data_IF_378636441289
#
_entry.id   IF_378636441289
#
_cell.length_a   1.000
_cell.length_b   1.000
_cell.length_c   1.000
_cell.angle_alpha   90.00
_cell.angle_beta   90.00
_cell.angle_gamma   90.00
#
_symmetry.space_group_name_H-M   'P 1'
#
loop_
_entity.id
_entity.type
_entity.pdbx_description
1 polymer ?
#
# COMPACT_ATOMS: atom_id res chain seq x y z
N UNK A 1 3.29 3.81 -2.74
CA UNK A 1 3.16 4.33 -3.40
C UNK A 1 1.40 4.87 -3.62
N UNK A 2 1.25 5.73 -4.64
CA UNK A 2 -0.04 6.26 -5.07
C UNK A 2 -0.43 5.34 -5.83
N UNK A 3 -1.75 4.61 -5.75
CA UNK A 3 -2.44 3.76 -7.10
C UNK A 3 -2.39 4.21 -8.81
N UNK A 4 -2.38 5.32 -9.10
CA UNK A 4 -2.16 6.42 -9.85
C UNK A 4 -1.86 7.71 -9.94
N UNK A 5 -1.22 8.22 -11.25
CA UNK A 5 -0.81 10.09 -11.12
C UNK A 5 -1.01 10.17 -12.55
N UNK A 6 -1.19 11.43 -12.87
CA UNK A 6 -2.14 12.10 -11.97
C UNK A 6 -3.53 11.60 -11.42
N UNK A 7 -4.15 11.79 -10.04
CA UNK A 7 -5.50 11.80 -9.95
C UNK A 7 -6.43 12.59 -10.76
N UNK A 8 -7.36 11.77 -10.72
CA UNK A 8 -8.97 12.57 -11.62
C UNK A 8 -9.08 13.93 -10.92
N UNK A 9 -9.42 14.75 -11.49
CA UNK A 9 -10.46 16.12 -11.01
C UNK A 9 -11.80 16.35 -11.07
N UNK A 10 -12.23 15.54 -12.14
CA UNK A 10 -13.19 15.49 -12.85
C UNK A 10 -14.05 14.13 -12.75
N UNK A 11 -15.30 14.02 -12.57
CA UNK A 11 -16.10 12.34 -12.64
C UNK A 11 -15.98 12.23 -14.61
N UNK A 12 -15.84 11.15 -14.88
CA UNK A 12 -15.52 10.18 -16.23
C UNK A 12 -16.49 9.21 -15.90
N UNK A 13 -17.54 9.09 -16.81
CA UNK A 13 -18.40 8.08 -16.92
C UNK A 13 -17.93 6.67 -17.75
N UNK A 14 -17.33 6.97 -18.39
CA UNK A 14 -16.92 6.00 -19.22
C UNK A 14 -15.56 5.11 -18.03
N UNK A 15 -15.30 5.69 -17.03
CA UNK A 15 -14.13 5.42 -16.22
C UNK A 15 -14.91 4.39 -14.50
N UNK A 16 -15.98 5.20 -14.80
CA UNK A 16 -16.73 4.77 -12.87
C UNK A 16 -16.09 5.05 -12.00
N UNK A 17 -16.68 4.26 -11.12
CA UNK A 17 -16.40 4.86 -9.49
C UNK A 17 -15.11 5.39 -9.49
N UNK A 18 -13.82 5.00 -10.00
CA UNK A 18 -12.44 5.69 -10.13
C UNK A 18 -12.38 6.83 -9.98
N UNK A 19 -13.04 7.61 -10.93
CA UNK A 19 -13.14 9.37 -11.01
C UNK A 19 -14.05 9.88 -9.99
N UNK A 20 -14.84 9.24 -9.27
CA UNK A 20 -16.18 9.73 -8.27
C UNK A 20 -15.45 10.29 -7.04
N UNK A 21 -14.18 9.32 -6.69
CA UNK A 21 -13.45 10.07 -5.68
C UNK A 21 -12.71 11.15 -5.63
N UNK A 22 -12.60 11.89 -4.47
CA UNK A 22 -11.53 13.34 -4.27
C UNK A 22 -10.70 12.56 -4.82
N UNK A 23 -9.50 13.16 -5.09
CA UNK A 23 -8.36 13.57 -5.64
C UNK A 23 -7.14 12.97 -4.11
N UNK A 24 -6.65 12.08 -4.35
CA UNK A 24 -5.47 11.19 -2.98
C UNK A 24 -6.26 10.42 -1.95
N UNK A 25 -7.28 9.93 -2.54
CA UNK A 25 -8.70 9.08 -1.90
C UNK A 25 -8.85 7.91 -2.33
N UNK A 26 -8.47 6.74 -1.85
CA UNK A 26 -9.06 5.18 -2.16
C UNK A 26 -8.82 4.81 -3.34
N UNK A 27 -9.14 4.43 -4.79
CA UNK A 27 -8.78 4.41 -5.90
C UNK A 27 -8.30 5.13 -6.88
N UNK A 28 -8.43 7.08 -6.60
CA UNK A 28 -8.47 7.98 -7.14
C UNK A 28 -7.12 8.28 -6.63
N UNK A 29 -5.63 8.12 -6.83
CA UNK A 29 -4.00 8.40 -6.57
C UNK A 29 -4.25 8.23 -4.83
N UNK A 30 -4.84 6.89 -3.67
CA UNK A 30 -4.62 6.77 -2.69
C UNK A 30 -3.71 5.94 -2.99
N UNK A 31 -2.87 5.77 -1.79
CA UNK A 31 -2.17 4.82 -1.40
C UNK A 31 -2.70 3.54 -0.64
N UNK A 32 -3.14 2.41 -1.88
CA UNK A 32 -3.84 1.08 -1.44
C UNK A 32 -2.63 0.33 -1.45
N UNK A 33 -2.92 0.14 -0.06
CA UNK A 33 -1.94 -0.34 0.69
C UNK A 33 -1.97 -1.79 -0.01
N UNK A 34 -2.96 -2.50 -0.54
CA UNK A 34 -3.02 -4.18 -1.03
C UNK A 34 -1.69 -4.35 -2.36
N UNK A 35 -1.69 -3.50 -3.13
CA UNK A 35 -1.24 -3.68 -3.93
C UNK A 35 0.26 -2.93 -4.02
N UNK A 36 0.81 -2.55 -2.96
CA UNK A 36 2.16 -1.76 -2.44
C UNK A 36 3.15 -3.08 -2.69
N UNK A 37 2.37 -4.61 -2.04
CA UNK A 37 3.53 -5.68 -1.85
C UNK A 37 4.06 -6.00 -3.12
N UNK A 38 2.72 -6.02 -4.33
CA UNK A 38 3.01 -6.13 -5.55
C UNK A 38 4.31 -5.76 -6.43
N UNK A 39 4.88 -4.44 -5.77
CA UNK A 39 5.86 -3.63 -6.58
C UNK A 39 7.18 -4.07 -5.82
N UNK A 40 6.99 -4.39 -4.68
CA UNK A 40 7.88 -4.86 -3.44
C UNK A 40 8.47 -6.08 -4.16
N UNK A 41 7.30 -7.21 -4.01
CA UNK A 41 8.14 -8.42 -4.91
C UNK A 41 8.52 -8.39 -6.26
N UNK A 42 7.93 -7.27 -7.08
CA UNK A 42 8.74 -7.06 -8.28
C UNK A 42 10.18 -6.56 -8.08
N UNK A 43 10.40 -5.76 -7.12
CA UNK A 43 12.20 -5.41 -6.86
C UNK A 43 12.73 -6.40 -6.41
N UNK A 44 12.35 -7.01 -5.89
CA UNK A 44 13.22 -8.48 -5.72
C UNK A 44 13.27 -9.53 -6.33
N UNK A 45 12.36 -9.49 -7.57
CA UNK A 45 12.25 -10.30 -9.11
C UNK A 45 13.34 -9.73 -9.63
N UNK A 46 13.83 -8.39 -10.02
CA UNK A 46 14.71 -7.47 -10.90
C UNK A 46 16.12 -7.15 -10.20
N UNK A 47 16.24 -7.93 -8.80
CA UNK A 47 17.29 -7.55 -8.02
C UNK A 47 17.82 -6.26 -7.23
N UNK A 48 16.58 -5.82 -6.92
CA UNK A 48 16.82 -4.47 -5.84
C UNK A 48 15.85 -4.69 -4.37
N UNK A 49 16.56 -5.54 -4.04
CA UNK A 49 16.35 -5.66 -2.52
C UNK A 49 16.19 -4.74 -1.48
N UNK A 50 17.11 -3.34 -1.82
CA UNK A 50 16.93 -2.43 -1.18
C UNK A 50 15.83 -1.79 -1.15
N UNK A 51 15.68 -1.45 -2.49
CA UNK A 51 14.24 -1.36 -2.85
C UNK A 51 12.71 -1.57 -2.41
N UNK A 52 13.03 -2.69 -3.03
CA UNK A 52 12.02 -3.35 -2.40
C UNK A 52 11.57 -3.39 -0.22
N UNK A 53 12.32 -3.73 0.56
CA UNK A 53 12.66 -3.24 1.75
C UNK A 53 12.40 -1.59 1.91
N UNK A 54 12.56 -0.80 1.26
CA UNK A 54 12.34 0.40 1.14
C UNK A 54 10.86 0.29 1.13
N UNK A 55 10.02 -0.05 0.25
CA UNK A 55 8.58 -0.12 -0.07
C UNK A 55 7.73 -0.38 1.17
N UNK A 56 8.21 -1.90 1.28
CA UNK A 56 8.00 -2.30 2.75
C UNK A 56 7.50 -1.43 3.68
N UNK A 57 8.75 -1.12 4.30
CA UNK A 57 8.64 0.22 5.54
C UNK A 57 7.96 1.02 5.34
N UNK A 58 7.59 1.44 4.11
CA UNK A 58 6.37 2.58 4.33
C UNK A 58 5.22 2.21 4.84
N UNK A 59 4.64 1.13 4.28
CA UNK A 59 3.36 0.63 4.99
C UNK A 59 3.20 -0.03 6.19
N UNK A 60 4.99 -0.80 6.47
CA UNK A 60 4.37 -1.52 7.68
C UNK A 60 4.13 -0.88 8.98
N UNK A 61 3.51 -1.38 9.70
CA UNK A 61 3.04 -0.80 11.23
C UNK A 61 3.78 -0.57 12.30
N UNK A 62 4.60 -1.24 11.98
CA UNK A 62 5.78 -1.17 12.91
C UNK A 62 7.47 -0.28 12.44
N UNK A 63 6.74 0.49 11.36
CA UNK A 63 7.60 1.16 10.87
C UNK A 63 6.78 2.70 11.00
N UNK A 64 6.00 2.47 11.51
CA UNK A 64 5.10 3.89 11.29
C UNK A 64 4.33 4.54 12.69
N UNK A 65 4.64 3.77 13.49
CA UNK A 65 4.55 3.85 14.99
C UNK A 65 4.80 5.21 15.64
N UNK A 66 6.09 5.65 15.01
CA UNK A 66 5.75 7.29 15.64
C UNK A 66 5.02 8.41 15.06
N UNK A 67 4.79 7.81 13.94
CA UNK A 67 3.29 8.79 13.20
C UNK A 67 2.11 8.22 13.00
N UNK A 68 1.82 8.18 14.48
CA UNK A 68 0.85 7.32 14.56
C UNK A 68 -0.73 8.60 14.46
N UNK A 69 0.05 9.81 15.18
CA UNK A 69 -0.77 10.96 15.03
C UNK A 69 -1.21 11.53 13.41
N UNK A 70 -0.24 10.54 12.51
CA UNK A 70 -0.65 11.15 11.36
C UNK A 70 -1.36 10.19 11.10
N UNK A 71 -1.43 8.75 10.74
CA UNK A 71 -1.64 7.73 10.49
C UNK A 71 -3.10 7.40 11.06
N UNK A 72 -3.31 7.58 12.10
CA UNK A 72 -5.16 7.85 12.45
C UNK A 72 -5.54 6.56 13.01
N UNK A 73 -4.82 5.22 12.64
CA UNK A 73 -5.45 3.79 12.58
C UNK A 73 -4.47 3.41 13.63
N UNK A 74 -4.63 1.65 13.61
CA UNK A 74 -3.64 1.01 14.93
C UNK A 74 -2.23 0.84 14.48
N UNK A 75 -1.35 0.82 15.17
CA UNK A 75 0.25 0.92 14.73
C UNK A 75 0.73 -0.74 14.47
N UNK A 76 0.11 -1.63 14.65
CA UNK A 76 0.47 -2.81 15.00
C UNK A 76 -0.52 -3.59 14.20
N UNK A 77 -1.48 -3.39 13.39
CA UNK A 77 -2.13 -3.60 11.63
C UNK A 77 -2.31 -2.74 10.26
N UNK A 78 -2.52 -3.56 9.34
CA UNK A 78 -2.25 -2.62 8.42
C UNK A 78 -3.87 -2.19 8.15
N UNK A 79 -3.09 -1.22 7.35
CA UNK A 79 -5.07 -0.53 7.00
C UNK A 79 -4.94 -0.62 5.41
N UNK A 80 -6.47 -0.45 4.75
CA UNK A 80 -6.78 -0.73 3.12
C UNK A 80 -5.90 0.45 2.55
N UNK A 81 -6.34 1.91 2.96
CA UNK A 81 -5.76 2.82 2.34
C UNK A 81 -5.01 3.95 3.22
N UNK A 82 -4.28 4.21 3.11
CA UNK A 82 -3.81 5.86 3.35
C UNK A 82 -3.87 6.84 2.23
N UNK A 83 -4.54 8.24 2.42
CA UNK A 83 -4.27 9.27 2.02
C UNK A 83 -3.38 9.22 1.25
N UNK A 84 -3.40 9.46 -0.43
CA UNK A 84 -2.29 9.96 -1.08
C UNK A 84 -1.84 11.74 -1.63
N UNK A 85 -0.97 12.03 -1.71
CA UNK A 85 -0.41 13.37 -1.63
C UNK A 85 -1.21 14.55 -2.39
N UNK A 86 -2.22 14.20 -3.28
CA UNK A 86 -2.97 14.74 -3.74
C UNK A 86 -4.13 15.50 -2.65
N UNK A 87 -4.52 14.47 -1.77
CA UNK A 87 -5.57 14.80 -0.84
C UNK A 87 -4.87 15.59 0.55
N UNK A 88 -6.08 16.45 1.16
CA UNK A 88 -5.90 17.27 1.94
C UNK A 88 -5.48 16.30 3.44
N UNK A 89 -5.28 15.40 3.71
CA UNK A 89 -5.49 14.41 4.68
C UNK A 89 -4.35 13.73 4.53
N UNK A 90 -2.84 13.62 3.74
CA UNK A 90 -1.79 13.29 3.75
C UNK A 90 -1.55 12.32 4.22
N UNK A 91 -1.38 10.94 4.91
CA UNK A 91 -0.91 10.09 5.81
C UNK A 91 -2.22 9.41 6.32
N UNK A 92 -2.85 9.95 6.36
CA UNK A 92 -4.39 9.58 7.57
C UNK A 92 -4.90 8.00 6.45
N UNK A 93 -4.59 7.16 7.29
CA UNK A 93 -4.87 5.87 7.10
C UNK A 93 -6.80 5.47 7.34
N UNK A 94 -7.40 4.49 6.43
CA UNK A 94 -9.31 4.35 6.76
C UNK A 94 -9.09 3.05 6.37
N UNK A 95 -10.06 2.32 6.77
CA UNK A 95 -10.42 1.08 7.45
C UNK A 95 -9.32 0.07 7.19
N UNK A 96 -8.65 -0.08 8.82
CA UNK A 96 -8.44 -0.89 9.31
C UNK A 96 -8.48 -2.55 9.34
N UNK A 97 -7.54 -3.47 9.81
CA UNK A 97 -7.87 -5.05 9.91
C UNK A 97 -7.77 -5.11 8.28
N UNK A 98 -9.16 -5.27 7.91
CA UNK A 98 -10.22 -6.32 7.25
C UNK A 98 -9.52 -5.95 5.59
N UNK A 99 -8.08 -6.42 5.67
CA UNK A 99 -8.01 -6.18 4.35
C UNK A 99 -7.11 -7.29 3.72
N UNK A 100 -6.28 -7.45 2.12
CA UNK A 100 -5.77 -8.35 2.03
C UNK A 100 -4.66 -7.44 1.97
N UNK A 101 -4.12 -6.57 2.15
CA UNK A 101 -2.61 -6.23 2.50
C UNK A 101 -1.79 -7.07 3.51
N UNK A 102 -2.53 -7.48 4.56
CA UNK A 102 -2.20 -8.24 5.82
C UNK A 102 -1.50 -10.10 5.02
N UNK A 103 -2.06 -10.12 4.42
CA UNK A 103 -1.78 -11.77 3.55
C UNK A 103 -0.54 -11.04 1.79
N UNK A 104 -0.77 -10.07 1.25
CA UNK A 104 -0.09 -9.56 0.31
C UNK A 104 1.47 -9.49 1.43
N UNK A 105 1.59 -8.75 2.22
CA UNK A 105 2.73 -8.17 2.99
C UNK A 105 3.28 -9.31 3.66
N UNK A 106 2.55 -10.24 4.00
CA UNK A 106 3.02 -11.64 4.49
C UNK A 106 4.30 -12.19 3.63
N UNK A 107 2.95 -12.60 1.86
CA UNK A 107 3.98 -13.51 0.98
C UNK A 107 5.40 -12.89 0.73
N UNK A 108 5.15 -11.26 0.65
CA UNK A 108 6.49 -10.15 -0.01
C UNK A 108 7.52 -10.39 1.11
N UNK A 109 6.82 -10.27 2.26
CA UNK A 109 8.41 -10.15 3.68
C UNK A 109 8.98 -11.76 3.95
N UNK A 110 8.03 -12.52 4.04
CA UNK A 110 8.24 -13.81 3.81
C UNK A 110 9.06 -14.77 2.79
N UNK A 111 8.42 -14.91 1.77
CA UNK A 111 8.79 -15.34 0.52
C UNK A 111 9.72 -14.27 -0.47
N UNK A 112 9.44 -13.42 -0.22
CA UNK A 112 10.42 -12.43 -1.63
C UNK A 112 11.24 -11.75 -0.99
N UNK A 113 11.34 -11.23 0.20
CA UNK A 113 12.22 -10.05 0.77
C UNK A 113 13.38 -11.27 1.17
N UNK A 114 12.87 -12.10 2.73
CA UNK A 114 13.48 -13.26 3.38
C UNK A 114 13.62 -14.49 2.43
N UNK A 115 13.26 -14.62 1.28
CA UNK A 115 13.11 -15.28 -0.03
C UNK A 115 12.79 -17.15 0.00
N UNK A 116 11.89 -17.05 1.63
CA UNK A 116 11.99 -18.67 2.31
C UNK A 116 10.44 -18.98 1.85
N UNK A 117 10.64 -19.93 0.41
CA UNK A 117 9.47 -19.65 -0.43
C UNK A 117 8.90 -21.68 -0.53
N UNK A 118 8.29 -22.28 -0.42
CA UNK A 118 7.76 -23.42 -0.14
C UNK A 118 7.72 -23.94 -1.55
N UNK A 119 8.05 -25.07 -2.11
CA UNK A 119 8.39 -25.77 -3.25
C UNK A 119 7.40 -26.87 -3.27
N UNK A 120 6.71 -27.55 -4.60
CA UNK A 120 6.19 -28.75 -4.54
C UNK A 120 7.22 -30.16 -4.47
N UNK A 121 8.27 -29.78 -3.82
CA UNK A 121 9.42 -30.78 -3.97
C UNK A 121 9.84 -30.36 -2.14
N UNK A 122 9.11 -29.89 -1.15
CA UNK A 122 9.89 -28.91 0.27
C UNK A 122 10.78 -27.74 -0.27
#
# INVERSE_FOLDING_TARGET
MVLLQPAYTKYHLELGEISSYPPGYKENAGIFCHNNPWVSCAETVVGHGDRAFEIYKKTCPAYIEDISEIHRTEPYVYSQMVAGRDAATFGEAKNSWLTGTAAWTFVDVSQYILGIQPTLAG
#
